data_IF_123481090154
#
_entry.id   IF_123481090154
#
_cell.length_a   1.000
_cell.length_b   1.000
_cell.length_c   1.000
_cell.angle_alpha   90.00
_cell.angle_beta   90.00
_cell.angle_gamma   90.00
#
_symmetry.space_group_name_H-M   'P 1'
#
loop_
_entity.id
_entity.type
_entity.pdbx_description
1 polymer ?
#
# COMPACT_ATOMS: atom_id res chain seq x y z
N UNK A 1 -13.39 2.84 -9.73
CA UNK A 1 -12.64 1.67 -9.38
C UNK A 1 -12.83 0.80 -7.72
N UNK A 2 -12.03 1.30 -6.70
CA UNK A 2 -11.68 0.51 -5.94
C UNK A 2 -13.27 0.79 -5.26
N UNK A 3 -13.62 1.42 -4.67
CA UNK A 3 -15.30 2.07 -4.46
C UNK A 3 -15.80 0.81 -5.38
N UNK A 4 -16.19 0.93 -6.50
CA UNK A 4 -17.06 0.18 -7.77
C UNK A 4 -16.53 -1.40 -7.35
N UNK A 5 -15.66 -1.73 -7.80
CA UNK A 5 -15.25 -3.60 -7.64
C UNK A 5 -14.73 -3.71 -6.61
N UNK A 6 -13.74 -2.80 -5.94
CA UNK A 6 -12.67 -3.74 -4.86
C UNK A 6 -12.06 -4.34 -5.47
N UNK A 7 -11.20 -5.19 -4.42
CA UNK A 7 -9.83 -6.52 -4.94
C UNK A 7 -10.32 -7.28 -4.00
N UNK A 8 -10.50 -8.88 -4.06
CA UNK A 8 -11.00 -10.18 -3.44
C UNK A 8 -9.67 -10.70 -3.00
N UNK A 9 -8.48 -10.22 -2.41
CA UNK A 9 -7.34 -10.00 -2.25
C UNK A 9 -6.75 -9.27 -1.02
N UNK A 10 -5.91 -9.46 -0.45
CA UNK A 10 -5.56 -8.54 0.92
C UNK A 10 -4.32 -7.56 -0.37
N UNK A 11 -4.42 -6.48 0.42
CA UNK A 11 -3.95 -5.09 0.09
C UNK A 11 -2.75 -4.63 0.83
N UNK A 12 -1.67 -4.47 0.10
CA UNK A 12 -0.19 -3.81 1.15
C UNK A 12 -0.27 -2.04 0.37
N UNK A 13 0.44 -1.55 1.04
CA UNK A 13 1.34 -0.28 0.24
C UNK A 13 1.61 0.26 1.40
N UNK A 14 3.26 0.70 0.99
CA UNK A 14 3.72 1.45 1.65
C UNK A 14 4.14 2.92 0.70
N UNK A 15 3.86 4.13 1.86
CA UNK A 15 4.41 5.67 1.18
C UNK A 15 5.55 6.16 2.11
N UNK A 16 6.31 6.63 1.23
CA UNK A 16 7.33 7.61 1.56
C UNK A 16 7.17 8.69 2.19
N UNK A 17 7.08 9.44 3.38
CA UNK A 17 6.94 10.71 4.10
C UNK A 17 7.29 12.13 3.25
N UNK A 18 8.14 11.56 3.05
CA UNK A 18 9.20 12.47 2.44
C UNK A 18 9.23 12.43 0.88
N UNK A 19 8.29 11.41 0.26
CA UNK A 19 7.94 11.57 -1.21
C UNK A 19 7.83 13.06 -1.33
N UNK A 20 8.77 13.17 -2.92
CA UNK A 20 8.54 14.30 -3.30
C UNK A 20 6.89 14.44 -4.64
N UNK A 21 6.37 13.24 -4.69
CA UNK A 21 5.23 13.36 -5.13
C UNK A 21 3.90 13.24 -4.42
N UNK A 22 3.68 13.11 -2.64
CA UNK A 22 3.39 12.17 -2.08
C UNK A 22 2.01 13.03 -2.48
N UNK A 23 1.84 14.61 -2.42
CA UNK A 23 0.40 15.67 -2.76
C UNK A 23 -0.16 14.89 -4.29
N UNK A 24 0.28 14.07 -5.14
CA UNK A 24 -0.13 13.48 -6.62
C UNK A 24 -0.27 12.11 -6.05
N UNK A 25 -0.26 11.67 -4.93
CA UNK A 25 -0.16 9.97 -4.87
C UNK A 25 -1.43 10.03 -4.65
N UNK A 26 -2.41 10.81 -3.89
CA UNK A 26 -3.79 10.66 -3.30
C UNK A 26 -3.95 9.55 -2.19
N UNK A 27 -2.95 9.52 -0.91
CA UNK A 27 -3.12 8.37 -0.45
C UNK A 27 -4.08 8.39 0.21
N UNK A 28 -4.82 9.08 1.26
CA UNK A 28 -5.83 9.90 1.71
C UNK A 28 -7.06 9.30 0.97
N UNK A 29 -7.11 9.83 -0.37
CA UNK A 29 -8.47 9.48 -0.82
C UNK A 29 -8.50 7.63 -1.40
N UNK A 30 -7.35 7.24 -1.30
CA UNK A 30 -7.39 6.17 -1.37
C UNK A 30 -7.73 5.20 -0.43
N UNK A 31 -7.17 5.42 0.80
CA UNK A 31 -7.73 5.20 2.22
C UNK A 31 -9.11 5.41 2.48
N UNK A 32 -9.93 6.38 2.41
CA UNK A 32 -10.89 6.37 2.27
C UNK A 32 -11.84 5.53 1.40
N UNK A 33 -11.36 5.50 0.42
CA UNK A 33 -12.06 4.53 -0.76
C UNK A 33 -12.53 3.14 -0.01
N UNK A 34 -10.79 2.77 0.24
CA UNK A 34 -10.62 1.31 0.68
C UNK A 34 -11.49 1.10 1.93
N UNK A 35 -11.85 2.25 2.99
CA UNK A 35 -12.27 1.87 3.70
C UNK A 35 -14.05 2.07 3.76
N UNK A 36 -14.50 2.89 3.11
CA UNK A 36 -16.04 2.68 2.41
C UNK A 36 -16.15 1.35 2.10
N UNK A 37 -15.25 0.95 1.26
CA UNK A 37 -15.47 -0.51 0.91
C UNK A 37 -15.40 -1.75 1.47
N UNK A 38 -15.03 -1.60 2.68
CA UNK A 38 -14.46 -2.75 3.34
C UNK A 38 -13.36 -3.87 3.37
N UNK A 39 -12.88 -3.09 2.74
CA UNK A 39 -11.62 -3.46 2.15
C UNK A 39 -10.29 -4.12 2.53
N UNK A 40 -10.08 -5.40 2.65
CA UNK A 40 -8.79 -5.74 3.72
C UNK A 40 -7.64 -5.21 3.47
N UNK A 41 -7.31 -4.04 3.82
CA UNK A 41 -5.24 -3.28 3.24
C UNK A 41 -5.04 -3.09 4.56
N UNK A 42 -4.06 -3.02 4.59
CA UNK A 42 -2.88 -2.52 5.01
C UNK A 42 -2.31 -0.96 4.22
N UNK A 43 -2.19 -0.09 5.08
CA UNK A 43 -2.43 1.44 4.29
C UNK A 43 -0.46 1.59 5.20
N UNK A 44 0.40 1.83 4.99
CA UNK A 44 1.45 2.65 5.55
C UNK A 44 2.30 3.26 5.12
N UNK A 45 2.47 4.18 6.10
CA UNK A 45 3.03 5.32 5.96
C UNK A 45 4.76 5.87 6.53
N UNK A 46 5.79 5.80 6.08
CA UNK A 46 6.81 5.09 6.37
C UNK A 46 7.59 6.65 6.42
N UNK A 47 7.66 7.11 8.11
CA UNK A 47 8.43 8.56 8.05
C UNK A 47 10.05 8.52 8.09
N UNK A 48 10.17 9.71 6.84
CA UNK A 48 12.11 10.20 6.68
C UNK A 48 12.11 9.10 5.28
N UNK A 49 11.20 8.54 4.55
CA UNK A 49 11.47 7.31 3.31
C UNK A 49 11.31 8.61 2.58
N UNK A 50 11.47 8.63 1.00
CA UNK A 50 11.42 9.23 0.23
C UNK A 50 11.01 8.69 -1.45
N UNK A 51 11.00 8.96 -2.54
CA UNK A 51 10.64 7.89 -3.73
C UNK A 51 11.65 6.93 -4.43
N UNK A 52 12.93 6.26 -3.60
CA UNK A 52 14.06 5.98 -4.16
C UNK A 52 13.95 4.82 -4.13
N UNK A 53 15.11 3.55 -4.75
CA UNK A 53 15.30 2.32 -4.79
C UNK A 53 15.51 2.02 -3.11
N UNK A 54 16.41 2.63 -2.36
CA UNK A 54 16.32 2.38 -1.37
C UNK A 54 15.49 2.18 -0.27
N UNK A 55 14.07 3.09 -0.47
CA UNK A 55 12.75 2.67 0.58
C UNK A 55 12.45 1.43 0.48
N UNK A 56 12.60 1.19 -1.25
CA UNK A 56 11.76 0.21 -1.80
C UNK A 56 12.69 -1.05 -1.52
N UNK A 57 13.95 -1.36 -1.19
CA UNK A 57 14.63 -2.31 -0.80
C UNK A 57 14.74 -2.37 0.76
N UNK A 58 14.43 -1.65 1.84
CA UNK A 58 13.87 -1.54 2.77
C UNK A 58 12.92 -2.75 3.29
N UNK A 59 11.84 -1.92 2.47
CA UNK A 59 10.55 -2.89 2.80
C UNK A 59 10.07 -4.05 1.87
N UNK A 60 10.92 -4.20 1.08
CA UNK A 60 10.75 -5.58 0.04
C UNK A 60 10.75 -7.03 0.39
N UNK A 61 11.52 -6.98 1.70
CA UNK A 61 11.38 -8.43 2.84
C UNK A 61 9.73 -8.71 2.94
N UNK A 62 9.53 -7.66 3.63
CA UNK A 62 7.36 -7.39 4.09
C UNK A 62 6.56 -7.62 2.86
N UNK A 63 7.10 -7.24 1.76
CA UNK A 63 6.35 -7.36 0.31
C UNK A 63 6.33 -8.76 -0.13
N UNK A 64 7.13 -9.09 -0.29
CA UNK A 64 7.77 -10.64 -0.73
C UNK A 64 6.87 -11.84 0.36
N UNK A 65 6.83 -11.76 1.59
CA UNK A 65 6.29 -12.38 2.46
C UNK A 65 4.93 -12.26 2.21
N UNK A 66 4.29 -10.84 2.76
CA UNK A 66 2.52 -10.57 2.32
C UNK A 66 2.29 -11.37 1.00
N UNK A 67 2.84 -11.67 -0.31
CA UNK A 67 2.62 -11.83 -1.40
C UNK A 67 2.79 -13.39 -1.43
N UNK A 68 3.63 -13.97 -0.98
CA UNK A 68 4.20 -15.09 -0.46
C UNK A 68 2.97 -15.64 0.53
N UNK A 69 2.29 -15.21 1.22
CA UNK A 69 1.06 -15.85 1.84
C UNK A 69 -0.16 -15.46 1.54
N UNK A 70 -0.20 -14.77 0.57
CA UNK A 70 -1.78 -14.40 -0.17
C UNK A 70 -1.49 -15.82 -1.56
N UNK A 71 -0.39 -16.06 -1.96
CA UNK A 71 -0.55 -16.85 -2.93
C UNK A 71 -0.85 -18.49 -2.42
N UNK A 72 -0.03 -18.64 -0.94
CA UNK A 72 0.07 -19.90 -0.59
C UNK A 72 -1.54 -20.25 0.34
N UNK A 73 -2.48 -19.16 0.68
CA UNK A 73 -4.13 -18.99 1.46
C UNK A 73 -4.83 -19.98 0.67
N UNK A 74 -4.67 -19.44 -1.33
CA UNK A 74 -5.57 -20.43 -1.48
C UNK A 74 -5.49 -21.70 -1.89
#
# INVERSE_FOLDING_TARGET
MMRENGFDGPILTDTGTQDQFLKLLNTHDFAHAVAERGQQASLRLQPGYDHSYFFVSTFMEDHVAFHAEALYAG
#
